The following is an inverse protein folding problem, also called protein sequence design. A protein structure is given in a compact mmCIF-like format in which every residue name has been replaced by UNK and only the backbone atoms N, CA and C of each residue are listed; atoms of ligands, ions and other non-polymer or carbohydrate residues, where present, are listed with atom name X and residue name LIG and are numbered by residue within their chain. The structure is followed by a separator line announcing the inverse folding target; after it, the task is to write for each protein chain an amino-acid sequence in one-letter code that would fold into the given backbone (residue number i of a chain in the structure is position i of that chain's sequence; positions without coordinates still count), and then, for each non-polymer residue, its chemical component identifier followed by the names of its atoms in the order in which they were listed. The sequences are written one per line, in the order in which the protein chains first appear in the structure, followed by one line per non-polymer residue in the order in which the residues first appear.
data_IF_236564992754
#
_entry.id   IF_236564992754
#
_cell.length_a   1.000
_cell.length_b   1.000
_cell.length_c   1.000
_cell.angle_alpha   90.00
_cell.angle_beta   90.00
_cell.angle_gamma   90.00
#
_symmetry.space_group_name_H-M   'P 1'
#
loop_
_entity.id
_entity.type
_entity.pdbx_description
1 polymer ?
#
# COMPACT_ATOMS: atom_id res chain seq x y z
N UNK A 1 12.03 70.54 8.54
CA UNK A 1 13.03 69.88 7.47
C UNK A 1 13.66 68.94 8.64
N UNK A 2 13.62 67.52 8.68
CA UNK A 2 14.84 66.55 8.79
C UNK A 2 14.98 66.72 10.09
N UNK A 3 15.27 65.29 10.52
CA UNK A 3 15.08 63.82 10.15
C UNK A 3 14.58 63.14 11.71
N UNK A 4 13.70 62.36 11.09
CA UNK A 4 12.99 61.00 12.62
C UNK A 4 14.34 60.03 12.16
N UNK A 5 15.41 59.93 13.84
CA UNK A 5 16.13 58.37 13.75
C UNK A 5 15.74 57.59 14.14
N UNK A 6 15.17 56.55 12.76
CA UNK A 6 14.19 55.15 13.53
C UNK A 6 15.05 54.07 13.84
N UNK A 7 15.45 53.94 15.28
CA UNK A 7 16.13 52.72 15.68
C UNK A 7 15.95 51.36 15.58
N UNK A 8 16.43 50.53 14.57
CA UNK A 8 16.15 49.08 14.32
C UNK A 8 16.55 48.35 15.03
N UNK A 9 15.80 47.73 16.29
CA UNK A 9 16.93 46.83 17.29
C UNK A 9 16.31 45.40 16.45
N UNK A 10 17.30 44.82 15.96
CA UNK A 10 17.30 43.31 15.16
C UNK A 10 16.87 42.25 16.39
N UNK A 11 15.78 42.14 16.46
CA UNK A 11 15.17 40.83 17.06
C UNK A 11 15.15 39.26 16.22
N UNK A 12 16.06 38.38 16.30
CA UNK A 12 16.30 37.33 15.43
C UNK A 12 15.45 36.09 15.99
N UNK A 13 14.16 36.59 15.61
CA UNK A 13 12.98 35.53 16.14
C UNK A 13 13.90 33.92 15.75
N UNK A 14 14.41 32.65 16.53
CA UNK A 14 14.38 31.77 15.60
C UNK A 14 12.72 31.21 16.14
N UNK A 15 12.19 30.73 15.17
CA UNK A 15 11.19 29.85 14.52
C UNK A 15 11.57 28.40 14.73
N UNK A 16 11.75 27.86 15.38
CA UNK A 16 12.51 25.97 15.77
C UNK A 16 11.18 25.56 15.24
N UNK A 17 11.11 24.89 14.32
CA UNK A 17 9.51 24.17 13.56
C UNK A 17 10.08 22.63 14.27
N UNK A 18 9.25 22.15 15.29
CA UNK A 18 9.47 21.17 15.65
C UNK A 18 8.68 20.41 15.05
N UNK A 19 9.31 20.09 13.98
CA UNK A 19 8.43 18.77 13.40
C UNK A 19 8.28 17.51 13.61
N UNK A 20 7.42 17.27 14.14
CA UNK A 20 6.83 15.75 14.40
C UNK A 20 7.81 14.76 13.76
N UNK A 21 8.85 13.88 14.10
CA UNK A 21 9.08 12.59 13.26
C UNK A 21 7.73 12.14 12.92
N UNK A 22 7.42 12.08 11.44
CA UNK A 22 6.64 11.15 10.94
C UNK A 22 7.31 9.77 11.20
N UNK A 23 6.60 8.63 11.95
CA UNK A 23 7.05 7.56 11.82
C UNK A 23 7.24 7.25 10.01
N UNK A 24 8.46 7.13 9.76
CA UNK A 24 8.64 6.66 8.25
C UNK A 24 8.53 4.87 8.35
N UNK A 25 7.19 4.68 8.45
CA UNK A 25 6.84 3.15 7.92
C UNK A 25 7.43 3.23 6.53
N UNK A 26 8.88 2.34 6.37
CA UNK A 26 9.22 2.02 5.08
C UNK A 26 7.41 0.88 4.73
N UNK A 27 7.09 1.47 3.60
CA UNK A 27 5.92 0.98 3.42
C UNK A 27 6.29 -0.13 2.42
N UNK A 28 5.71 -1.41 3.34
CA UNK A 28 6.37 -2.83 2.70
C UNK A 28 5.63 -3.06 1.23
N UNK A 29 4.10 -2.48 1.16
CA UNK A 29 3.25 -2.41 0.58
C UNK A 29 2.68 -0.90 -0.08
N UNK A 30 3.24 -0.62 -1.17
CA UNK A 30 2.57 0.85 -1.72
C UNK A 30 2.21 1.10 -3.10
N UNK A 31 0.50 1.08 -2.82
CA UNK A 31 -0.20 1.42 -4.38
C UNK A 31 0.03 2.47 -5.13
N UNK A 32 0.05 2.53 -6.69
CA UNK A 32 0.72 3.64 -7.25
C UNK A 32 -1.14 4.34 -7.74
N UNK A 33 -2.13 3.69 -7.59
CA UNK A 33 -3.25 4.79 -7.66
C UNK A 33 -4.33 4.12 -6.47
N UNK A 34 -5.37 4.80 -6.53
CA UNK A 34 -6.59 5.08 -5.89
C UNK A 34 -7.48 3.26 -6.12
N UNK A 35 -7.11 2.88 -7.02
CA UNK A 35 -8.00 2.07 -7.68
C UNK A 35 -7.79 0.32 -7.02
N UNK A 36 -6.51 0.31 -6.11
CA UNK A 36 -5.85 -0.74 -4.90
C UNK A 36 -5.88 0.10 -3.78
N UNK A 37 -6.50 -0.19 -2.38
CA UNK A 37 -6.47 0.24 -1.37
C UNK A 37 -5.73 -0.76 -0.58
N UNK A 38 -4.77 0.12 0.09
CA UNK A 38 -3.93 -0.47 1.18
C UNK A 38 -4.79 -0.86 2.85
N UNK A 39 -4.90 -1.24 3.79
CA UNK A 39 -4.88 -1.07 5.22
C UNK A 39 -3.70 -2.30 6.03
N UNK A 40 -3.86 -1.69 7.16
CA UNK A 40 -2.81 -2.55 7.76
C UNK A 40 -3.74 -2.93 9.35
N UNK A 41 -3.33 -4.65 9.11
CA UNK A 41 -4.59 -4.83 10.26
C UNK A 41 -3.70 -6.21 11.36
N UNK A 42 -3.63 -5.78 12.29
CA UNK A 42 -2.55 -6.87 12.81
C UNK A 42 -1.11 -6.63 12.63
N UNK A 43 -0.47 -6.11 12.02
CA UNK A 43 0.84 -5.85 11.13
C UNK A 43 0.36 -6.59 9.75
N UNK A 44 -0.11 -6.77 9.18
CA UNK A 44 -0.33 -7.22 7.97
C UNK A 44 -1.11 -6.52 7.13
N UNK A 45 -0.54 -6.45 5.85
CA UNK A 45 -1.30 -5.73 4.71
C UNK A 45 -2.19 -6.13 3.93
N UNK A 46 -3.34 -5.91 3.99
CA UNK A 46 -4.67 -6.16 3.66
C UNK A 46 -4.86 -5.06 2.47
N UNK A 47 -4.62 -5.90 1.06
CA UNK A 47 -4.63 -5.12 -0.32
C UNK A 47 -6.41 -5.48 -0.68
N UNK A 48 -6.92 -4.51 -0.61
CA UNK A 48 -8.21 -4.64 -1.17
C UNK A 48 -8.22 -4.24 -3.04
N UNK A 49 -7.87 -5.39 -3.96
CA UNK A 49 -7.41 -5.08 -5.15
C UNK A 49 -8.44 -4.19 -5.77
N UNK A 50 -7.78 -4.18 -7.18
CA UNK A 50 -8.66 -3.63 -8.01
C UNK A 50 -9.62 -3.77 -8.71
N UNK A 51 -11.57 -3.33 -9.18
CA UNK A 51 -12.05 -4.08 -9.53
C UNK A 51 -11.50 -4.51 -11.44
N UNK A 52 -12.17 -5.89 -11.77
CA UNK A 52 -11.67 -6.74 -12.09
C UNK A 52 -12.27 -6.08 -14.06
N UNK A 53 -11.04 -6.53 -14.73
CA UNK A 53 -12.06 -6.18 -15.52
C UNK A 53 -13.21 -7.36 -16.09
N UNK A 54 -13.46 -7.23 -17.50
CA UNK A 54 -14.50 -8.11 -18.10
C UNK A 54 -14.19 -9.40 -18.67
N UNK A 55 -12.57 -9.57 -18.35
CA UNK A 55 -12.02 -11.06 -18.55
C UNK A 55 -11.70 -11.54 -17.14
N UNK A 56 -11.82 -10.98 -16.31
CA UNK A 56 -11.73 -11.15 -14.61
C UNK A 56 -10.61 -10.70 -14.27
N UNK A 57 -9.73 -10.25 -15.13
CA UNK A 57 -8.39 -9.56 -14.56
C UNK A 57 -8.57 -8.06 -13.52
N UNK A 58 -8.15 -8.35 -12.25
CA UNK A 58 -7.81 -7.32 -11.32
C UNK A 58 -5.76 -7.12 -11.50
N UNK A 59 -5.93 -5.76 -11.81
CA UNK A 59 -4.46 -5.40 -12.47
C UNK A 59 -4.01 -4.09 -11.89
N UNK A 60 -3.22 -4.57 -10.39
CA UNK A 60 -2.61 -3.71 -9.36
C UNK A 60 -1.32 -3.37 -9.55
N UNK A 61 -1.39 -1.71 -9.34
CA UNK A 61 -0.20 -1.41 -9.54
C UNK A 61 0.70 -0.57 -8.20
N UNK A 62 1.67 -0.77 -8.20
CA UNK A 62 2.56 -0.96 -6.83
C UNK A 62 3.86 0.18 -7.20
N UNK A 63 4.05 1.33 -6.19
CA UNK A 63 6.00 2.14 -5.97
C UNK A 63 6.74 1.12 -5.49
N UNK A 64 6.23 0.10 -4.51
CA UNK A 64 6.61 -1.19 -4.05
C UNK A 64 5.56 -2.10 -3.55
N UNK A 65 6.46 -3.57 -3.75
CA UNK A 65 5.66 -4.55 -3.31
C UNK A 65 6.57 -5.35 -2.96
N UNK A 66 6.15 -5.65 -1.21
CA UNK A 66 7.41 -6.53 -0.07
C UNK A 66 6.09 -7.31 0.17
N UNK A 67 6.74 -8.64 0.00
CA UNK A 67 5.70 -9.14 1.70
C UNK A 67 6.56 -9.94 2.62
N UNK A 68 6.75 -9.58 3.79
CA UNK A 68 7.61 -9.18 5.10
C UNK A 68 6.71 -10.61 5.37
N UNK A 69 7.97 -11.07 6.47
CA UNK A 69 7.63 -12.88 6.85
C UNK A 69 6.20 -12.87 7.96
N UNK A 70 5.69 -11.59 7.99
CA UNK A 70 4.34 -11.58 8.52
C UNK A 70 3.31 -12.31 7.50
N UNK A 71 3.32 -11.48 6.24
CA UNK A 71 2.99 -11.79 5.11
C UNK A 71 1.18 -11.08 4.45
N UNK A 72 0.99 -11.25 3.86
CA UNK A 72 0.21 -10.17 3.36
C UNK A 72 -1.28 -10.87 2.60
N UNK A 73 -2.18 -9.79 2.52
CA UNK A 73 -3.70 -10.41 1.87
C UNK A 73 -4.26 -9.87 0.89
N UNK A 74 -4.40 -10.11 -0.37
CA UNK A 74 -4.89 -9.91 -1.20
C UNK A 74 -6.49 -10.18 -1.16
N UNK A 75 -7.59 -8.93 -1.03
CA UNK A 75 -8.85 -9.08 -0.71
C UNK A 75 -9.58 -9.52 -2.12
N UNK A 76 -10.17 -10.09 -2.64
CA UNK A 76 -11.03 -10.37 -3.19
C UNK A 76 -12.12 -10.89 -2.90
N UNK A 77 -12.99 -10.79 -2.18
CA UNK A 77 -13.73 -10.74 -1.20
C UNK A 77 -15.36 -9.77 -1.90
N UNK A 78 -16.24 -10.35 -1.73
CA UNK A 78 -17.66 -9.38 -2.68
C UNK A 78 -18.54 -9.71 -1.07
N UNK A 79 -17.86 -10.23 -0.27
CA UNK A 79 -18.92 -9.90 1.02
C UNK A 79 -17.65 -10.57 2.11
N UNK A 80 -18.11 -10.23 3.54
CA UNK A 80 -17.15 -10.46 4.58
C UNK A 80 -16.30 -12.07 4.63
N UNK A 81 -15.31 -11.79 4.44
CA UNK A 81 -14.45 -13.07 4.75
C UNK A 81 -13.44 -13.35 6.25
N UNK A 82 -12.93 -14.39 6.04
CA UNK A 82 -12.02 -15.15 6.69
C UNK A 82 -10.73 -15.19 6.45
N UNK A 83 -9.48 -14.38 6.39
CA UNK A 83 -8.56 -14.72 6.51
C UNK A 83 -7.79 -15.30 7.32
N UNK A 84 -6.95 -16.63 7.01
CA UNK A 84 -5.86 -16.87 7.86
C UNK A 84 -4.54 -16.29 8.66
N UNK A 85 -3.91 -15.12 7.91
CA UNK A 85 -3.11 -14.23 8.31
C UNK A 85 -3.65 -13.03 8.96
N UNK A 86 -5.06 -12.30 9.03
CA UNK A 86 -5.77 -11.22 9.04
C UNK A 86 -6.63 -11.31 9.92
N UNK A 87 -7.23 -12.53 10.09
CA UNK A 87 -8.55 -12.97 10.70
C UNK A 87 -9.83 -12.30 9.96
N UNK A 88 -10.62 -11.69 10.59
CA UNK A 88 -12.22 -11.41 9.57
C UNK A 88 -11.62 -9.99 8.84
N UNK A 89 -12.01 -10.02 7.71
CA UNK A 89 -12.25 -8.92 7.13
C UNK A 89 -13.49 -8.64 6.03
N UNK A 90 -13.82 -7.33 6.15
CA UNK A 90 -14.64 -6.99 5.41
C UNK A 90 -14.90 -7.73 3.86
N UNK A 91 -15.66 -6.78 3.37
CA UNK A 91 -15.50 -7.01 1.70
C UNK A 91 -14.89 -6.33 0.99
N UNK A 92 -14.04 -6.39 -0.09
CA UNK A 92 -13.60 -5.13 -0.92
C UNK A 92 -14.12 -4.67 -2.11
N UNK A 93 -14.43 -2.87 -0.83
CA UNK A 93 -15.32 -2.04 -1.70
C UNK A 93 -14.93 -1.72 -3.00
N UNK A 94 -13.68 -2.46 -3.77
CA UNK A 94 -13.41 -1.67 -5.13
C UNK A 94 -14.03 -2.71 -6.24
N UNK A 95 -14.52 -4.28 -5.49
CA UNK A 95 -14.63 -5.30 -6.55
C UNK A 95 -16.72 -4.86 -7.34
N UNK A 96 -17.36 -4.14 -6.94
CA UNK A 96 -18.37 -4.42 -7.07
C UNK A 96 -19.30 -5.47 -6.81
N UNK A 97 -19.78 -6.06 -7.80
CA UNK A 97 -20.55 -7.88 -7.68
C UNK A 97 -19.53 -8.60 -8.50
N UNK A 98 -17.99 -8.10 -8.92
CA UNK A 98 -17.42 -9.26 -9.78
C UNK A 98 -16.11 -9.48 -8.89
N UNK A 99 -15.80 -10.91 -8.61
CA UNK A 99 -14.06 -11.42 -8.17
C UNK A 99 -13.46 -11.38 -9.21
N UNK A 100 -12.25 -11.52 -8.94
CA UNK A 100 -11.22 -11.78 -9.83
C UNK A 100 -10.76 -13.24 -10.03
N UNK A 101 -10.25 -13.73 -10.90
CA UNK A 101 -9.96 -14.74 -11.67
C UNK A 101 -8.46 -14.67 -11.57
N UNK A 102 -7.99 -13.78 -12.12
CA UNK A 102 -6.53 -13.47 -12.00
C UNK A 102 -6.04 -11.88 -11.49
N UNK A 103 -5.37 -12.01 -10.33
CA UNK A 103 -4.64 -10.75 -9.55
C UNK A 103 -3.33 -10.76 -10.27
N UNK A 104 -2.99 -9.16 -11.39
CA UNK A 104 -1.55 -9.00 -11.53
C UNK A 104 -1.16 -7.88 -10.23
N UNK A 105 -0.15 -8.32 -10.26
CA UNK A 105 0.35 -7.35 -8.84
C UNK A 105 1.96 -6.64 -9.95
N UNK A 106 1.56 -5.42 -10.15
CA UNK A 106 2.76 -4.73 -11.26
C UNK A 106 3.20 -4.16 -10.65
N UNK A 107 4.62 -4.00 -10.21
CA UNK A 107 5.81 -2.66 -9.50
C UNK A 107 6.15 -2.00 -10.76
N UNK A 108 5.55 -1.04 -10.64
CA UNK A 108 6.07 0.26 -11.65
C UNK A 108 6.93 1.23 -10.89
N UNK A 109 7.45 1.17 -9.95
CA UNK A 109 8.77 1.82 -9.28
C UNK A 109 9.86 1.49 -9.54
N UNK A 110 11.32 1.92 -8.77
CA UNK A 110 12.33 1.41 -9.32
C UNK A 110 13.06 0.14 -7.95
N UNK A 111 11.81 0.21 -7.11
CA UNK A 111 12.43 -1.02 -5.81
C UNK A 111 12.27 -2.60 -6.29
N UNK A 112 12.99 -3.31 -6.64
CA UNK A 112 12.88 -4.87 -6.38
C UNK A 112 11.70 -5.93 -5.51
N UNK A 113 11.19 -6.39 -5.43
CA UNK A 113 10.57 -6.76 -4.30
C UNK A 113 11.10 -7.83 -3.49
N UNK A 114 10.56 -8.52 -2.18
CA UNK A 114 11.59 -9.28 -1.58
C UNK A 114 10.21 -9.63 -1.01
N UNK A 115 9.79 -11.36 -1.14
CA UNK A 115 8.84 -11.90 -0.61
C UNK A 115 9.23 -13.11 0.57
N UNK A 116 9.31 -12.54 1.31
CA UNK A 116 9.42 -13.49 2.64
C UNK A 116 8.60 -13.86 3.37
N UNK A 117 7.38 -13.97 3.54
CA UNK A 117 6.25 -14.21 3.70
C UNK A 117 4.72 -15.10 2.92
N UNK A 118 3.97 -15.46 3.53
CA UNK A 118 2.80 -15.60 2.69
C UNK A 118 2.43 -14.35 2.03
N UNK A 119 1.54 -14.72 0.99
CA UNK A 119 0.39 -14.07 0.58
C UNK A 119 -0.94 -14.76 0.71
N UNK A 120 -1.30 -14.71 0.67
CA UNK A 120 -2.81 -15.03 0.68
C UNK A 120 -3.96 -14.41 0.16
N UNK A 121 -4.80 -15.03 -0.49
CA UNK A 121 -6.07 -14.23 -0.94
C UNK A 121 -7.51 -14.81 -0.11
N UNK A 122 -7.84 -13.69 0.43
CA UNK A 122 -9.49 -13.89 1.38
C UNK A 122 -10.02 -13.71 0.10
N UNK A 123 -11.38 -14.48 0.27
CA UNK A 123 -12.83 -14.60 -0.32
C UNK A 123 -12.29 -15.46 -0.89
N UNK A 124 -13.02 -15.40 -2.52
CA UNK A 124 -12.64 -16.09 -3.63
C UNK A 124 -10.92 -16.33 -4.09
N UNK A 125 -10.88 -18.00 -4.44
CA UNK A 125 -9.44 -18.24 -4.95
C UNK A 125 -9.31 -17.38 -6.50
N UNK A 126 -8.33 -16.81 -6.51
CA UNK A 126 -7.60 -16.51 -7.93
C UNK A 126 -6.18 -16.79 -8.45
N UNK A 127 -5.86 -16.55 -9.43
CA UNK A 127 -3.97 -17.24 -9.72
C UNK A 127 -3.73 -15.30 -9.44
N UNK A 128 -2.16 -15.73 -9.29
CA UNK A 128 -1.58 -14.63 -8.73
C UNK A 128 -0.21 -14.26 -9.60
N UNK A 129 -0.29 -13.17 -10.05
CA UNK A 129 0.63 -13.04 -10.83
C UNK A 129 1.95 -11.60 -10.05
N UNK A 130 2.99 -11.92 -9.95
CA UNK A 130 3.33 -10.71 -9.48
C UNK A 130 4.83 -10.64 -10.51
N UNK A 131 4.98 -9.48 -10.75
CA UNK A 131 5.61 -8.78 -12.04
C UNK A 131 6.77 -7.76 -11.31
N UNK A 132 7.46 -7.91 -11.67
CA UNK A 132 8.93 -6.57 -10.98
C UNK A 132 10.22 -6.83 -12.19
N UNK A 133 10.14 -5.75 -12.73
CA UNK A 133 11.21 -5.54 -13.58
C UNK A 133 12.77 -5.28 -12.85
N UNK A 134 12.30 -4.72 -11.78
CA UNK A 134 13.89 -4.59 -10.59
C UNK A 134 13.77 -5.90 -10.12
N UNK A 135 13.71 -6.70 -10.28
CA UNK A 135 14.01 -8.44 -9.56
C UNK A 135 12.86 -8.17 -8.39
N UNK A 136 12.70 -9.69 -8.04
CA UNK A 136 12.27 -10.62 -7.52
C UNK A 136 13.13 -11.67 -6.45
N UNK A 137 13.17 -11.38 -5.15
CA UNK A 137 13.20 -12.34 -4.23
C UNK A 137 12.33 -12.87 -3.39
N UNK A 138 13.01 -14.28 -3.12
CA UNK A 138 11.76 -15.09 -2.61
C UNK A 138 12.60 -16.00 -1.04
N UNK A 139 12.15 -15.89 0.13
CA UNK A 139 12.68 -16.36 1.29
C UNK A 139 11.73 -16.90 2.36
N UNK A 140 10.88 -17.71 1.98
CA UNK A 140 9.95 -17.92 2.92
C UNK A 140 9.56 -19.29 2.56
#
# INVERSE_FOLDING_TARGET
MKNKKIRYSRNIIYFIASYPLLPVFSSTVQPADEKTQLTVKNQIAVIDIAAPNRAGISHNRYQQFNIPPEGAVLNNAIQPAKSELAGQLAKNGQLGEQTATLIINEVTGSSSSQLNGKLEIAGKKADVIIANPNGISCDG
#
